data_IF_176380588468
#
_entry.id   IF_176380588468
#
_cell.length_a   1.000
_cell.length_b   1.000
_cell.length_c   1.000
_cell.angle_alpha   90.00
_cell.angle_beta   90.00
_cell.angle_gamma   90.00
#
_symmetry.space_group_name_H-M   'P 1'
#
loop_
_entity.id
_entity.type
_entity.pdbx_description
1 polymer ?
#
# COMPACT_ATOMS: atom_id res chain seq x y z
N UNK A 1 -13.79 3.15 -12.90
CA UNK A 1 -13.29 4.34 -12.01
C UNK A 1 -12.33 3.73 -11.17
N UNK A 2 -11.30 4.83 -11.42
CA UNK A 2 -10.15 4.69 -10.29
C UNK A 2 -10.24 4.83 -9.17
N UNK A 3 -10.41 4.05 -7.89
CA UNK A 3 -9.92 4.02 -6.50
C UNK A 3 -8.78 3.79 -6.37
N UNK A 4 -8.66 3.62 -4.68
CA UNK A 4 -6.86 3.55 -4.23
C UNK A 4 -6.29 2.24 -3.95
N UNK A 5 -7.85 1.52 -3.76
CA UNK A 5 -7.50 -0.08 -4.00
C UNK A 5 -6.32 -0.35 -5.43
N UNK A 6 -6.73 -0.04 -6.25
CA UNK A 6 -5.63 -0.39 -7.32
C UNK A 6 -4.23 0.28 -7.18
N UNK A 7 -4.10 1.80 -6.50
CA UNK A 7 -2.77 1.95 -6.48
C UNK A 7 -2.23 1.26 -5.14
N UNK A 8 -3.31 0.66 -4.05
CA UNK A 8 -2.82 -0.16 -2.68
C UNK A 8 -2.07 -1.57 -3.49
N UNK A 9 -2.71 -2.35 -4.57
CA UNK A 9 -2.04 -3.42 -5.24
C UNK A 9 -0.80 -3.01 -6.13
N UNK A 10 -0.82 -2.24 -6.93
CA UNK A 10 0.48 -1.68 -7.44
C UNK A 10 1.72 -1.20 -6.79
N UNK A 11 1.21 -0.90 -5.02
CA UNK A 11 2.19 -0.74 -4.41
C UNK A 11 2.49 -2.29 -3.84
N UNK A 12 1.79 -2.68 -3.55
CA UNK A 12 2.02 -4.64 -2.70
C UNK A 12 2.65 -5.17 -3.95
N UNK A 13 2.45 -4.88 -5.15
CA UNK A 13 3.01 -5.82 -6.20
C UNK A 13 5.00 -5.27 -6.21
N UNK A 14 5.23 -4.17 -5.86
CA UNK A 14 6.05 -3.78 -5.66
C UNK A 14 7.07 -4.57 -4.44
N UNK A 15 6.13 -4.45 -3.75
CA UNK A 15 6.55 -5.57 -2.27
C UNK A 15 7.27 -6.70 -3.06
N UNK A 16 6.08 -7.48 -3.28
CA UNK A 16 6.26 -8.79 -3.99
C UNK A 16 7.58 -8.96 -5.13
N UNK A 17 7.92 -8.15 -5.59
CA UNK A 17 8.83 -8.22 -6.67
C UNK A 17 10.16 -7.88 -5.68
N UNK A 18 10.14 -6.98 -4.65
CA UNK A 18 10.96 -6.94 -3.77
C UNK A 18 11.61 -8.40 -2.88
N UNK A 19 10.94 -9.39 -2.78
CA UNK A 19 11.27 -10.63 -2.60
C UNK A 19 10.64 -10.07 -0.77
N UNK A 20 9.34 -9.94 -0.92
CA UNK A 20 9.05 -9.58 0.51
C UNK A 20 7.84 -11.51 0.79
N UNK A 21 8.14 -11.39 2.03
CA UNK A 21 7.47 -12.64 3.25
C UNK A 21 6.61 -11.80 3.63
N UNK A 22 6.56 -11.11 4.01
CA UNK A 22 5.36 -10.66 4.58
C UNK A 22 5.11 -9.19 4.65
N UNK A 23 3.60 -8.64 3.88
CA UNK A 23 3.16 -7.48 3.48
C UNK A 23 2.10 -7.14 4.55
N UNK A 24 2.14 -6.04 5.24
CA UNK A 24 1.34 -5.22 6.06
C UNK A 24 0.90 -4.67 5.45
N UNK A 25 -1.03 -4.16 5.54
CA UNK A 25 -1.72 -3.14 4.79
C UNK A 25 -2.63 -3.02 5.48
N UNK A 26 -2.49 -1.21 6.32
CA UNK A 26 -3.12 -1.03 7.13
C UNK A 26 -3.93 0.26 6.38
N UNK A 27 -5.21 0.46 7.18
CA UNK A 27 -6.10 1.71 6.48
C UNK A 27 -6.43 2.26 8.04
N UNK A 28 -6.95 3.53 8.27
CA UNK A 28 -7.33 4.26 9.17
C UNK A 28 -8.27 5.02 8.66
N UNK A 29 -9.70 4.66 9.04
CA UNK A 29 -10.21 6.23 8.57
C UNK A 29 -10.83 6.70 10.05
N UNK A 30 -9.97 8.03 10.31
CA UNK A 30 -10.25 8.96 11.40
C UNK A 30 -11.17 10.00 11.00
N UNK A 31 -12.69 10.06 10.80
CA UNK A 31 -13.51 11.00 9.71
C UNK A 31 -13.90 12.06 10.72
N UNK A 32 -13.55 12.37 12.51
CA UNK A 32 -13.77 13.46 13.18
C UNK A 32 -12.44 13.98 13.00
N UNK A 33 -11.30 13.71 12.78
CA UNK A 33 -9.97 14.29 12.23
C UNK A 33 -9.85 14.47 10.48
N UNK A 34 -11.13 14.48 9.72
CA UNK A 34 -11.08 14.78 8.75
C UNK A 34 -9.62 13.65 7.82
N UNK A 35 -9.18 12.67 8.92
CA UNK A 35 -8.12 12.13 7.88
C UNK A 35 -8.28 10.40 7.74
N UNK A 36 -7.63 10.20 6.05
CA UNK A 36 -7.66 9.03 5.71
C UNK A 36 -6.02 8.83 5.94
N UNK A 37 -5.63 7.63 6.05
CA UNK A 37 -3.98 6.82 5.95
C UNK A 37 -4.14 5.89 5.78
N UNK A 38 -3.49 5.58 4.83
CA UNK A 38 -2.97 4.00 4.21
C UNK A 38 -1.20 3.80 4.58
N UNK A 39 -1.23 2.76 4.92
CA UNK A 39 0.13 2.62 5.56
C UNK A 39 0.40 1.08 4.80
N UNK A 40 1.57 0.22 3.96
CA UNK A 40 1.90 -0.99 3.35
C UNK A 40 3.13 -0.46 3.88
N UNK A 41 3.52 -2.28 4.73
CA UNK A 41 4.60 -2.25 4.80
C UNK A 41 5.10 -3.60 4.73
N UNK A 42 6.39 -3.70 3.91
CA UNK A 42 7.00 -5.11 3.35
C UNK A 42 8.42 -5.63 4.86
N UNK A 43 8.66 -6.49 4.28
CA UNK A 43 10.20 -7.21 4.79
C UNK A 43 10.89 -7.26 3.63
N UNK A 44 10.48 -6.72 2.57
CA UNK A 44 11.71 -7.43 1.44
C UNK A 44 12.72 -6.36 1.25
N UNK A 45 13.34 -6.87 -0.05
CA UNK A 45 15.11 -6.23 0.25
C UNK A 45 15.08 -5.06 0.61
N UNK A 46 14.23 -3.79 0.45
CA UNK A 46 14.21 -2.30 0.47
C UNK A 46 15.08 -1.72 -0.38
N UNK A 47 15.36 -0.42 0.28
CA UNK A 47 16.04 0.91 -0.77
C UNK A 47 17.03 1.42 -0.65
N UNK A 48 17.68 1.92 -0.96
CA UNK A 48 19.06 2.78 -0.42
C UNK A 48 18.52 4.15 -0.94
N UNK A 49 19.23 4.99 -0.32
CA UNK A 49 18.70 6.60 -0.21
C UNK A 49 18.90 7.11 -2.12
N UNK A 50 19.87 6.95 -3.00
CA UNK A 50 19.54 7.08 -4.02
C UNK A 50 18.14 6.86 -4.73
N UNK A 51 17.60 5.33 -4.77
CA UNK A 51 16.89 4.61 -5.33
C UNK A 51 15.36 5.48 -4.80
N UNK A 52 15.51 5.86 -3.13
CA UNK A 52 14.02 6.09 -2.65
C UNK A 52 13.98 7.68 -3.38
N UNK A 53 15.17 8.47 -3.54
CA UNK A 53 14.97 9.66 -4.67
C UNK A 53 14.15 9.70 -5.55
N UNK A 54 14.48 8.47 -6.67
CA UNK A 54 14.00 8.55 -7.27
C UNK A 54 12.77 7.53 -8.01
N UNK A 55 12.20 6.94 -6.72
CA UNK A 55 11.12 5.86 -6.89
C UNK A 55 9.56 7.03 -7.06
N UNK A 56 9.62 7.98 -6.81
CA UNK A 56 8.54 8.89 -6.88
C UNK A 56 8.56 9.18 -8.14
N UNK A 57 10.02 9.36 -8.90
CA UNK A 57 9.91 9.68 -10.44
C UNK A 57 9.18 8.97 -11.68
N UNK A 58 8.15 9.21 -11.57
CA UNK A 58 7.42 7.80 -12.84
C UNK A 58 7.59 7.50 -13.83
N UNK A 59 8.84 7.88 -14.75
CA UNK A 59 9.21 7.27 -15.35
C UNK A 59 10.46 6.32 -15.14
N UNK A 60 10.72 6.70 -13.90
CA UNK A 60 11.93 5.44 -12.80
C UNK A 60 11.18 4.54 -12.52
N UNK A 61 11.65 3.21 -12.89
CA UNK A 61 11.31 1.61 -12.89
C UNK A 61 12.49 0.61 -12.74
N UNK A 62 12.28 -0.34 -11.70
CA UNK A 62 13.69 -0.86 -12.30
C UNK A 62 12.72 -2.34 -12.40
N UNK A 63 11.59 -2.40 -13.29
CA UNK A 63 10.64 -3.54 -13.50
C UNK A 63 10.82 -3.52 -15.03
N UNK A 64 11.48 -4.67 -16.04
CA UNK A 64 11.26 -4.77 -17.43
C UNK A 64 9.79 -5.08 -18.05
N UNK A 65 8.81 -5.66 -17.45
CA UNK A 65 7.74 -5.89 -17.84
C UNK A 65 6.24 -4.49 -18.31
N UNK A 66 7.06 -3.25 -17.17
CA UNK A 66 6.23 -2.29 -17.47
C UNK A 66 7.43 -1.24 -17.47
N UNK A 67 7.39 -0.28 -18.81
CA UNK A 67 8.09 0.75 -18.91
C UNK A 67 8.20 2.18 -17.95
N UNK A 68 7.03 1.51 -17.02
CA UNK A 68 6.32 3.02 -16.48
C UNK A 68 6.36 2.71 -14.66
N UNK A 69 6.70 3.53 -13.35
CA UNK A 69 7.04 2.68 -12.22
C UNK A 69 6.30 3.54 -11.83
N UNK A 70 4.77 3.29 -12.23
CA UNK A 70 3.32 4.17 -11.65
C UNK A 70 3.16 4.59 -10.11
N UNK A 71 3.12 2.84 -9.69
CA UNK A 71 2.41 2.53 -8.07
C UNK A 71 2.72 3.41 -7.08
N UNK A 72 3.63 3.93 -6.92
CA UNK A 72 3.66 4.09 -5.72
C UNK A 72 3.59 6.01 -6.19
N UNK A 73 4.34 6.73 -7.84
CA UNK A 73 4.37 8.13 -7.96
C UNK A 73 2.36 8.39 -7.99
N UNK A 74 1.48 7.62 -8.30
CA UNK A 74 0.28 8.18 -8.46
C UNK A 74 -0.52 7.36 -7.33
N UNK A 75 0.14 6.82 -6.00
CA UNK A 75 -0.17 7.25 -5.05
C UNK A 75 -0.12 8.62 -4.22
N UNK A 76 1.42 8.49 -4.35
CA UNK A 76 2.11 9.95 -3.90
C UNK A 76 1.29 10.87 -4.66
N UNK A 77 0.71 11.28 -6.02
CA UNK A 77 0.10 12.34 -6.64
C UNK A 77 -1.60 12.33 -6.01
N UNK A 78 -2.55 11.14 -6.01
CA UNK A 78 -3.70 11.13 -4.93
C UNK A 78 -3.69 11.74 -3.52
N UNK A 79 -2.79 11.48 -3.03
CA UNK A 79 -2.69 11.62 -1.79
C UNK A 79 -2.34 13.27 -1.52
N UNK A 80 -1.42 14.41 -2.39
CA UNK A 80 -1.22 15.81 -2.49
C UNK A 80 -2.06 16.17 -3.18
N UNK A 81 -3.09 15.62 -4.30
CA UNK A 81 -4.36 16.00 -4.75
C UNK A 81 -5.35 16.64 -3.64
N UNK A 82 -5.23 15.47 -3.06
CA UNK A 82 -6.33 15.65 -1.68
C UNK A 82 -6.30 15.98 -0.12
N UNK A 83 -5.10 17.55 -0.45
CA UNK A 83 -4.36 18.03 0.97
C UNK A 83 -3.60 16.83 1.61
N UNK A 84 -3.47 15.80 1.56
CA UNK A 84 -2.58 15.02 2.05
C UNK A 84 -1.19 14.81 1.71
N UNK A 85 -0.52 13.91 2.49
CA UNK A 85 1.34 14.04 2.37
C UNK A 85 1.58 12.19 2.21
N UNK A 86 2.48 12.67 1.62
CA UNK A 86 3.13 10.80 0.93
C UNK A 86 4.67 10.76 1.84
N UNK A 87 4.82 9.94 2.44
CA UNK A 87 6.14 9.26 3.03
C UNK A 87 6.74 7.88 2.58
N UNK A 88 8.02 7.90 2.60
CA UNK A 88 8.84 6.66 2.03
C UNK A 88 9.84 6.22 2.90
N UNK A 89 9.64 5.15 3.84
CA UNK A 89 11.05 5.02 4.91
C UNK A 89 11.44 3.28 4.62
N UNK A 90 12.61 3.58 4.03
CA UNK A 90 13.09 2.15 3.14
C UNK A 90 14.46 1.56 3.90
N UNK A 91 15.07 1.02 4.15
CA UNK A 91 16.12 -0.01 3.90
C UNK A 91 16.76 -1.07 3.67
N UNK A 92 17.73 -0.84 2.83
CA UNK A 92 18.53 -2.45 2.16
C UNK A 92 18.54 -3.53 3.58
N UNK A 93 18.09 -4.45 3.21
CA UNK A 93 17.82 -5.93 4.28
C UNK A 93 16.81 -5.73 5.05
N UNK A 94 16.07 -4.53 4.92
CA UNK A 94 15.35 -4.25 6.33
C UNK A 94 13.77 -4.52 5.99
N UNK A 95 13.26 -3.70 4.52
CA UNK A 95 12.01 -3.63 3.65
C UNK A 95 12.24 -2.19 3.87
N UNK A 96 10.61 -1.85 2.97
CA UNK A 96 10.09 -0.64 3.02
C UNK A 96 8.75 -0.51 3.99
N UNK A 97 8.37 0.68 4.31
CA UNK A 97 7.55 1.11 4.46
C UNK A 97 6.92 2.67 3.66
N UNK A 98 5.54 2.66 3.46
CA UNK A 98 5.18 3.69 2.43
C UNK A 98 3.73 4.27 3.24
N UNK A 99 3.70 5.34 3.44
CA UNK A 99 2.47 6.29 4.34
C UNK A 99 2.03 6.95 3.39
N UNK A 100 0.59 6.78 2.87
CA UNK A 100 -0.20 7.86 2.18
C UNK A 100 -1.10 8.41 3.01
N UNK A 101 -1.31 9.72 3.39
CA UNK A 101 -2.41 10.57 4.11
C UNK A 101 -3.60 11.31 3.43
N UNK A 102 -4.52 11.27 3.57
CA UNK A 102 -5.80 12.31 2.47
C UNK A 102 -6.50 13.06 3.51
N UNK A 103 -6.89 14.26 3.31
CA UNK A 103 -8.02 14.71 4.03
C UNK A 103 -9.38 13.99 3.49
N UNK A 104 -10.09 13.30 4.42
CA UNK A 104 -11.25 12.38 4.44
C UNK A 104 -12.46 13.47 3.58
N UNK A 105 -12.30 13.80 3.57
CA UNK A 105 -13.59 14.81 2.73
C UNK A 105 -13.45 15.65 1.81
N UNK A 106 -12.50 15.46 1.38
CA UNK A 106 -11.74 16.53 0.06
C UNK A 106 -12.36 15.57 -0.96
N UNK A 107 -13.11 16.68 -1.90
CA UNK A 107 -13.95 16.29 -3.25
C UNK A 107 -12.73 15.04 -4.29
N UNK A 108 -11.45 15.64 -3.96
CA UNK A 108 -11.07 14.89 -5.08
C UNK A 108 -10.36 13.83 -4.84
N UNK A 109 -10.55 13.52 -3.65
CA UNK A 109 -9.84 11.86 -2.79
C UNK A 109 -10.86 10.84 -3.10
N UNK A 110 -10.11 9.70 -4.53
CA UNK A 110 -10.41 8.89 -4.34
C UNK A 110 -11.40 7.87 -3.88
N UNK A 111 -11.97 7.27 -3.76
CA UNK A 111 -13.01 5.92 -2.65
C UNK A 111 -11.70 5.41 -2.88
N UNK A 112 -11.73 4.60 -1.15
CA UNK A 112 -10.84 3.46 -1.37
C UNK A 112 -10.97 2.14 -2.01
N UNK A 113 -12.47 1.92 -2.69
CA UNK A 113 -12.81 0.66 -3.58
C UNK A 113 -12.76 -0.60 -2.82
N UNK A 114 -12.94 -1.47 -3.69
CA UNK A 114 -13.11 -2.63 -2.62
C UNK A 114 -11.97 -3.68 -2.43
N UNK A 115 -11.91 -3.48 -1.32
CA UNK A 115 -10.44 -3.95 -0.58
C UNK A 115 -10.43 -5.33 -0.37
N UNK A 116 -11.50 -6.22 0.19
CA UNK A 116 -12.07 -7.13 0.52
C UNK A 116 -11.80 -8.17 -0.54
N UNK A 117 -12.25 -7.92 -1.97
CA UNK A 117 -11.41 -8.50 -3.13
C UNK A 117 -10.38 -8.85 -3.62
N UNK A 118 -9.66 -7.11 -3.29
CA UNK A 118 -8.26 -7.05 -3.31
C UNK A 118 -7.51 -8.04 -2.67
N UNK A 119 -7.59 -7.78 -1.46
CA UNK A 119 -6.99 -8.73 -0.33
C UNK A 119 -6.87 -10.29 -0.83
N UNK A 120 -8.43 -10.42 -1.05
CA UNK A 120 -8.65 -12.18 -0.92
C UNK A 120 -8.21 -11.96 -2.49
N UNK A 121 -7.94 -11.64 -3.45
CA UNK A 121 -7.03 -11.91 -4.41
C UNK A 121 -5.65 -12.17 -4.39
N UNK A 122 -5.53 -11.43 -3.58
CA UNK A 122 -3.83 -11.11 -3.16
C UNK A 122 -3.46 -12.37 -2.61
N UNK A 123 -4.24 -13.12 -1.55
CA UNK A 123 -3.61 -14.51 -0.75
C UNK A 123 -4.11 -15.21 -1.49
N UNK A 124 -4.90 -15.64 -2.25
CA UNK A 124 -5.03 -16.78 -3.70
C UNK A 124 -4.04 -16.66 -4.84
N UNK A 125 -3.43 -15.70 -5.00
CA UNK A 125 -2.46 -15.37 -6.29
C UNK A 125 -0.98 -15.48 -5.53
N UNK A 126 -0.61 -15.34 -4.33
CA UNK A 126 0.42 -15.34 -3.78
C UNK A 126 0.05 -16.23 -2.18
N UNK A 127 0.19 -17.51 -2.51
CA UNK A 127 -0.29 -18.40 -0.64
C UNK A 127 0.90 -18.17 0.05
N UNK A 128 2.40 -18.23 -0.55
CA UNK A 128 3.70 -18.09 0.18
C UNK A 128 3.80 -17.26 1.32
N UNK A 129 2.96 -15.85 0.46
CA UNK A 129 3.06 -14.72 1.66
C UNK A 129 2.05 -14.47 2.71
N UNK A 130 2.75 -13.75 3.66
CA UNK A 130 1.98 -13.35 4.53
C UNK A 130 1.15 -12.29 4.49
N UNK A 131 0.16 -11.94 4.30
CA UNK A 131 -0.87 -10.86 3.77
C UNK A 131 -1.21 -10.40 5.51
N UNK A 132 -0.94 -9.11 6.14
CA UNK A 132 -1.41 -9.25 7.49
C UNK A 132 -2.60 -7.57 6.89
N UNK A 133 -3.75 -8.24 6.96
CA UNK A 133 -4.88 -6.40 6.36
C UNK A 133 -5.04 -5.97 7.73
N UNK A 134 -4.94 -4.66 8.50
CA UNK A 134 -5.30 -3.90 9.45
C UNK A 134 -6.68 -3.04 8.63
N UNK A 135 -7.59 -2.62 9.37
CA UNK A 135 -8.65 -1.67 9.00
C UNK A 135 -8.93 -0.80 10.62
N UNK A 136 -9.14 0.26 10.24
CA UNK A 136 -9.53 1.16 11.34
C UNK A 136 -10.58 2.22 10.81
N UNK A 137 -11.53 2.24 11.59
CA UNK A 137 -12.20 3.19 11.77
C UNK A 137 -12.83 3.71 12.74
N UNK A 138 -13.71 5.20 13.53
CA UNK A 138 -14.21 5.45 14.56
C UNK A 138 -15.42 4.21 15.23
N UNK A 139 -15.77 3.14 14.51
CA UNK A 139 -16.77 2.01 15.08
C UNK A 139 -15.68 0.90 15.57
N UNK A 140 -14.27 0.83 14.94
CA UNK A 140 -13.94 -0.32 15.45
C UNK A 140 -12.62 -0.59 14.75
N UNK A 141 -11.75 -1.87 15.16
CA UNK A 141 -10.57 -1.94 14.12
C UNK A 141 -10.98 -3.57 14.12
N UNK A 142 -10.57 -4.25 13.05
CA UNK A 142 -10.45 -5.55 11.94
C UNK A 142 -8.83 -6.16 11.46
N UNK A 143 -8.45 -7.00 11.72
CA UNK A 143 -7.48 -7.08 11.69
C UNK A 143 -7.83 -8.84 10.73
N UNK A 144 -7.10 -9.28 9.85
CA UNK A 144 -7.20 -10.85 9.18
C UNK A 144 -5.32 -10.57 8.63
N UNK A 145 -4.95 -11.93 9.42
CA UNK A 145 -3.47 -12.51 8.92
C UNK A 145 -3.77 -13.89 7.89
N UNK A 146 -3.19 -13.76 6.94
CA UNK A 146 -3.59 -14.88 6.23
C UNK A 146 -3.05 -16.48 6.96
N UNK A 147 -2.26 -16.19 7.54
CA UNK A 147 -1.69 -17.58 8.07
C UNK A 147 -2.54 -17.77 9.28
N UNK A 148 -3.64 -17.33 9.70
CA UNK A 148 -4.37 -17.60 10.96
C UNK A 148 -5.41 -18.57 10.56
N UNK A 149 -6.25 -17.87 8.85
CA UNK A 149 -6.84 -18.46 7.39
C UNK A 149 -6.50 -19.98 7.44
N UNK A 150 -5.14 -19.60 6.83
CA UNK A 150 -4.63 -21.17 6.41
C UNK A 150 -4.34 -22.12 6.83
N UNK A 151 -4.36 -22.11 8.64
CA UNK A 151 -3.84 -23.21 9.54
C UNK A 151 -5.18 -23.97 9.99
N UNK A 152 -6.35 -23.41 9.77
CA UNK A 152 -7.38 -23.72 9.93
C UNK A 152 -7.94 -24.83 8.79
N UNK A 153 -7.32 -25.13 7.76
CA UNK A 153 -7.82 -26.19 6.56
C UNK A 153 -6.79 -27.29 6.57
#
# INVERSE_FOLDING_TARGET
MEDLSLHILDVVENSIEANASKIVIKITEEKSKDLLVIEIKDNGRGMNRETINKVLDPFYTTRTTRKVGMGLSLLAQAARESNGNFEINSKVGEGTEVKATFQYSHIDRKPIGNMNDTIVTLIISHPEINFIYEYQNEEGNYILDSKEIMKET
#
